data_IF_751433035267
#
_entry.id   IF_751433035267
#
_cell.length_a   1.000
_cell.length_b   1.000
_cell.length_c   1.000
_cell.angle_alpha   90.00
_cell.angle_beta   90.00
_cell.angle_gamma   90.00
#
_symmetry.space_group_name_H-M   'P 1'
#
loop_
_entity.id
_entity.type
_entity.pdbx_description
1 polymer ?
#
# COMPACT_ATOMS: atom_id res chain seq x y z
N UNK A 1 12.69 4.83 -3.02
CA UNK A 1 11.20 5.00 -2.24
C UNK A 1 10.12 5.92 -2.95
N UNK A 2 9.37 5.76 -3.33
CA UNK A 2 7.94 6.66 -3.80
C UNK A 2 7.34 6.95 -3.13
N UNK A 3 7.27 6.45 -2.12
CA UNK A 3 6.53 6.80 -0.85
C UNK A 3 7.23 7.24 0.17
N UNK A 4 7.55 7.63 0.98
CA UNK A 4 8.02 8.20 1.97
C UNK A 4 7.72 9.29 2.84
N UNK A 5 7.66 9.33 4.04
CA UNK A 5 7.33 10.31 5.13
C UNK A 5 8.30 10.21 6.41
N UNK A 6 8.28 11.59 7.23
CA UNK A 6 9.29 11.45 8.16
C UNK A 6 8.66 12.52 9.14
N UNK A 7 8.03 11.88 10.45
CA UNK A 7 7.53 12.46 11.07
C UNK A 7 5.81 12.72 10.80
N UNK A 8 5.35 12.80 10.14
CA UNK A 8 3.71 12.74 9.76
C UNK A 8 2.81 12.94 10.90
N UNK A 9 1.98 13.39 11.85
CA UNK A 9 1.28 12.70 12.71
C UNK A 9 -0.12 12.75 12.05
N UNK A 10 -0.64 11.31 12.19
CA UNK A 10 -1.72 10.72 11.90
C UNK A 10 -2.08 11.15 10.06
N UNK A 11 -2.97 10.07 10.03
CA UNK A 11 -4.31 10.18 8.78
C UNK A 11 -3.53 10.59 7.65
N UNK A 12 -2.54 9.61 6.75
CA UNK A 12 -2.39 9.86 5.67
C UNK A 12 -2.90 8.89 5.00
N UNK A 13 -2.90 9.10 3.76
CA UNK A 13 -3.60 7.45 2.83
C UNK A 13 -3.50 7.84 1.13
N UNK A 14 -2.31 6.45 0.89
CA UNK A 14 -2.16 6.67 -0.17
C UNK A 14 -3.07 5.80 -1.10
N UNK A 15 -3.71 5.96 -2.20
CA UNK A 15 -4.98 5.85 -2.53
C UNK A 15 -4.55 5.40 -3.88
N UNK A 16 -4.71 4.33 -4.92
CA UNK A 16 -4.66 3.94 -5.95
C UNK A 16 -3.74 4.02 -6.21
N UNK A 17 -2.33 4.06 -5.96
CA UNK A 17 -0.49 4.87 -6.19
C UNK A 17 -0.17 3.42 -6.89
N UNK A 18 1.11 3.87 -7.72
CA UNK A 18 1.49 2.61 -8.31
C UNK A 18 3.16 3.35 -8.03
N UNK A 19 3.79 1.68 -7.92
CA UNK A 19 5.73 2.42 -7.94
C UNK A 19 5.78 0.81 -8.19
N UNK A 20 7.04 0.82 -9.35
CA UNK A 20 7.67 -0.23 -10.12
C UNK A 20 9.01 -0.28 -9.42
N UNK A 21 9.40 1.01 -10.23
CA UNK A 21 11.41 0.31 -10.08
C UNK A 21 12.15 1.33 -8.79
N UNK A 22 11.42 1.03 -7.37
CA UNK A 22 11.07 0.91 -6.21
C UNK A 22 12.96 0.71 -6.01
N UNK A 23 14.11 1.81 -5.42
CA UNK A 23 14.94 1.48 -4.73
C UNK A 23 15.10 0.60 -3.19
N UNK A 24 13.75 1.05 -2.95
CA UNK A 24 13.79 0.66 -1.36
C UNK A 24 11.98 0.59 -0.94
N UNK A 25 11.74 -0.31 -0.37
CA UNK A 25 10.48 0.03 0.23
C UNK A 25 10.05 1.05 0.41
N UNK A 26 8.49 1.63 -0.07
CA UNK A 26 7.55 2.30 0.59
C UNK A 26 7.08 2.39 1.93
N UNK A 27 7.99 3.52 3.02
CA UNK A 27 7.39 3.08 3.77
C UNK A 27 7.40 4.56 4.68
N UNK A 28 6.90 4.92 5.97
CA UNK A 28 7.53 5.91 6.93
C UNK A 28 8.47 5.78 7.75
N UNK A 29 9.55 6.63 7.39
CA UNK A 29 10.61 6.30 7.90
C UNK A 29 10.70 6.41 9.17
N UNK A 30 10.87 7.64 10.02
CA UNK A 30 11.14 7.91 11.08
C UNK A 30 10.06 8.79 12.24
N UNK A 31 10.05 9.03 13.28
CA UNK A 31 9.80 9.81 14.14
C UNK A 31 8.27 9.55 14.94
N UNK A 32 8.06 8.80 14.80
CA UNK A 32 6.66 8.21 15.38
C UNK A 32 5.45 8.06 14.29
N UNK A 33 6.00 8.25 12.74
CA UNK A 33 4.79 8.03 12.11
C UNK A 33 3.72 6.77 12.74
N UNK A 34 2.29 7.42 12.65
CA UNK A 34 1.74 6.46 12.51
C UNK A 34 -0.23 6.98 11.85
N UNK A 35 -0.63 6.25 11.80
CA UNK A 35 -2.03 6.22 11.15
C UNK A 35 -2.55 6.14 9.78
N UNK A 36 -1.68 4.95 9.16
CA UNK A 36 -1.30 5.32 7.96
C UNK A 36 -2.35 4.45 7.00
N UNK A 37 -2.56 4.64 5.82
CA UNK A 37 -3.69 3.81 5.14
C UNK A 37 -2.51 3.63 3.87
N UNK A 38 -2.13 1.97 3.33
CA UNK A 38 -1.88 1.72 1.87
C UNK A 38 -3.16 1.16 1.63
N UNK A 39 -4.37 1.82 0.39
CA UNK A 39 -5.56 1.60 0.19
C UNK A 39 -5.30 1.11 -1.92
N UNK A 40 -5.23 0.18 -2.07
CA UNK A 40 -4.97 -0.28 -3.63
C UNK A 40 -3.93 0.33 -4.18
N UNK A 41 -2.63 -0.25 -3.36
CA UNK A 41 -1.26 0.13 -4.20
C UNK A 41 -0.76 -0.98 -4.63
N UNK A 42 -0.19 -0.72 -5.84
CA UNK A 42 1.07 -1.68 -5.82
C UNK A 42 2.02 -1.08 -5.98
N UNK A 43 3.44 -2.09 -5.45
CA UNK A 43 4.74 -1.74 -5.33
C UNK A 43 5.16 -2.72 -4.18
N UNK A 44 6.56 -2.09 -3.58
CA UNK A 44 6.92 -2.51 -2.34
C UNK A 44 6.80 -1.80 -0.91
N UNK A 45 5.45 -2.83 0.25
CA UNK A 45 5.07 -1.84 1.13
C UNK A 45 6.16 -2.25 2.53
N UNK A 46 6.20 -1.28 3.04
CA UNK A 46 7.00 -1.62 4.43
C UNK A 46 6.08 -0.84 5.72
N UNK A 47 5.50 -1.86 6.53
CA UNK A 47 4.92 -1.39 7.65
C UNK A 47 5.87 -1.96 8.81
N UNK A 48 7.07 -1.88 9.15
CA UNK A 48 8.21 -2.18 9.61
C UNK A 48 8.13 -0.83 10.94
N UNK A 49 8.41 -1.32 12.10
CA UNK A 49 8.71 0.14 13.21
C UNK A 49 9.95 -0.78 13.35
N UNK A 50 10.98 0.25 12.95
CA UNK A 50 12.24 -0.05 13.28
C UNK A 50 12.44 0.86 14.86
N UNK A 51 12.82 0.44 15.20
CA UNK A 51 13.42 0.99 16.83
C UNK A 51 14.56 1.13 16.93
N UNK A 52 15.20 1.87 15.83
CA UNK A 52 16.46 2.19 15.87
C UNK A 52 17.20 4.00 16.69
N UNK A 53 16.63 3.44 17.50
CA UNK A 53 17.17 4.94 18.51
C UNK A 53 18.21 5.69 18.90
N UNK A 54 19.28 5.07 18.59
CA UNK A 54 20.69 5.06 18.05
C UNK A 54 21.03 6.34 17.17
N UNK A 55 20.36 6.24 16.11
CA UNK A 55 20.57 7.14 14.85
C UNK A 55 19.60 8.13 14.96
N UNK A 56 18.48 8.21 15.75
CA UNK A 56 17.53 9.39 16.19
C UNK A 56 16.24 8.73 15.41
N UNK A 57 16.55 7.97 14.86
CA UNK A 57 14.89 6.92 13.63
C UNK A 57 14.04 7.40 14.46
N UNK A 58 13.76 6.62 16.06
CA UNK A 58 12.95 6.34 16.73
C UNK A 58 11.72 5.05 16.09
N UNK A 59 10.62 4.66 16.51
CA UNK A 59 9.71 4.35 16.22
C UNK A 59 8.38 4.64 14.69
N UNK A 60 8.48 3.81 13.50
CA UNK A 60 7.95 4.06 12.38
C UNK A 60 6.74 3.25 12.45
N UNK A 61 5.62 3.31 11.77
CA UNK A 61 4.38 3.15 11.20
C UNK A 61 3.70 2.20 12.18
N UNK A 62 3.00 3.02 13.16
CA UNK A 62 2.60 2.62 14.18
C UNK A 62 0.76 2.74 13.67
N UNK A 63 0.06 1.65 13.83
CA UNK A 63 -1.55 2.32 13.63
C UNK A 63 -1.44 2.03 12.09
N UNK A 64 -1.14 1.17 11.44
CA UNK A 64 -0.66 1.48 10.01
C UNK A 64 -1.76 0.11 9.22
N UNK A 65 -2.18 0.49 7.93
CA UNK A 65 -3.53 -0.27 7.42
C UNK A 65 -3.06 -0.65 5.95
N UNK A 66 -2.22 -2.09 5.48
CA UNK A 66 -2.42 -2.37 4.06
C UNK A 66 -3.53 -3.05 3.48
N UNK A 67 -4.82 -2.04 3.14
CA UNK A 67 -5.44 -2.87 2.26
C UNK A 67 -5.33 -3.36 0.75
N UNK A 68 -5.84 -4.51 0.44
CA UNK A 68 -6.28 -4.75 -0.85
C UNK A 68 -5.02 -4.28 -1.84
N UNK A 69 -3.60 -4.60 -1.72
CA UNK A 69 -2.45 -3.81 -2.63
C UNK A 69 -1.88 -5.09 -3.01
N UNK A 70 -1.57 -4.53 -4.04
CA UNK A 70 -0.67 -5.53 -4.72
C UNK A 70 1.13 -5.21 -4.53
N UNK A 71 1.07 -6.60 -3.38
CA UNK A 71 2.79 -6.16 -3.17
C UNK A 71 3.88 -6.66 -4.10
N UNK A 72 5.06 -6.32 -4.36
CA UNK A 72 5.96 -6.66 -5.48
C UNK A 72 7.39 -6.12 -4.57
N UNK A 73 7.97 -7.53 -4.54
CA UNK A 73 9.62 -7.26 -4.05
C UNK A 73 10.43 -8.03 -5.02
N UNK A 74 11.18 -7.32 -5.76
CA UNK A 74 12.25 -7.87 -6.76
C UNK A 74 13.79 -8.22 -6.46
N UNK A 75 13.55 -7.99 -4.75
CA UNK A 75 14.78 -8.17 -4.01
C UNK A 75 14.81 -9.47 -3.28
N UNK A 76 15.77 -10.19 -3.63
CA UNK A 76 15.66 -11.86 -3.03
C UNK A 76 15.91 -11.94 -1.41
N UNK A 77 16.44 -11.20 -1.36
CA UNK A 77 16.92 -11.46 0.22
C UNK A 77 15.59 -10.38 1.47
N UNK A 78 14.82 -10.08 0.75
CA UNK A 78 14.14 -9.29 2.08
C UNK A 78 12.88 -9.98 1.74
N UNK A 79 12.05 -10.10 2.91
CA UNK A 79 10.86 -10.21 2.62
C UNK A 79 9.71 -9.58 2.02
N UNK A 80 8.49 -9.79 1.56
CA UNK A 80 7.81 -9.15 0.33
C UNK A 80 7.07 -8.20 1.15
N UNK A 81 6.67 -8.98 2.37
CA UNK A 81 6.22 -7.39 3.09
C UNK A 81 6.62 -7.76 4.50
N UNK A 82 7.35 -6.31 5.56
CA UNK A 82 8.04 -6.21 6.46
C UNK A 82 5.99 -5.68 7.16
N UNK A 83 5.60 -6.55 8.13
CA UNK A 83 5.07 -5.86 9.33
C UNK A 83 5.45 -6.22 10.60
N UNK A 84 5.42 -5.07 11.54
CA UNK A 84 5.25 -5.84 12.29
C UNK A 84 4.88 -5.08 13.30
N UNK A 85 4.46 -5.51 14.67
CA UNK A 85 3.11 -4.87 15.96
C UNK A 85 4.32 -5.13 17.20
N UNK A 86 3.97 -4.81 18.28
CA UNK A 86 4.44 -4.79 19.70
C UNK A 86 3.22 -5.15 20.08
N UNK A 87 3.24 -6.30 20.95
CA UNK A 87 2.10 -6.56 21.57
C UNK A 87 1.60 -5.74 22.75
N UNK A 88 0.31 -5.18 22.94
CA UNK A 88 -0.22 -4.22 24.29
C UNK A 88 0.13 -3.04 23.70
N UNK A 89 0.60 -2.62 22.57
CA UNK A 89 1.70 -1.10 21.96
C UNK A 89 1.09 -0.52 20.96
N UNK A 90 1.34 -1.57 20.18
CA UNK A 90 1.24 -1.16 18.21
C UNK A 90 0.51 -2.49 17.37
N UNK A 91 -0.59 -2.30 17.16
CA UNK A 91 -0.61 -2.82 15.98
C UNK A 91 -1.00 -2.55 14.90
N UNK A 92 -0.44 -3.39 13.77
CA UNK A 92 -0.38 -2.80 12.24
C UNK A 92 -1.01 -4.15 11.55
N UNK A 93 -1.53 -3.94 10.21
CA UNK A 93 -2.74 -4.27 9.70
C UNK A 93 -2.58 -4.83 8.52
N UNK A 94 -2.60 -5.88 7.78
CA UNK A 94 -2.28 -5.93 6.28
C UNK A 94 -3.82 -7.26 6.02
N UNK A 95 -4.56 -6.64 5.12
CA UNK A 95 -5.79 -6.93 4.81
C UNK A 95 -5.71 -7.19 2.94
N UNK A 96 -6.38 -8.59 2.61
CA UNK A 96 -6.82 -8.47 1.18
C UNK A 96 -5.55 -8.30 0.21
N UNK A 97 -4.50 -8.50 0.81
CA UNK A 97 -2.98 -8.29 0.47
C UNK A 97 -2.72 -9.25 -0.90
N UNK A 98 -2.40 -9.36 -2.26
CA UNK A 98 -1.87 -10.26 -3.11
C UNK A 98 -0.16 -10.04 -3.61
N UNK A 99 0.33 -10.97 -3.45
CA UNK A 99 1.76 -11.06 -3.37
C UNK A 99 2.04 -11.41 -4.47
N UNK A 100 3.22 -11.06 -5.62
CA UNK A 100 3.76 -10.83 -6.64
C UNK A 100 5.05 -11.46 -6.78
N UNK A 101 5.34 -12.33 -5.95
CA UNK A 101 6.61 -13.23 -5.66
C UNK A 101 6.80 -14.04 -4.97
N UNK A 102 7.24 -14.47 -3.66
CA UNK A 102 7.83 -15.32 -3.48
C UNK A 102 6.58 -15.48 -1.73
N UNK A 103 6.03 -14.66 -1.86
CA UNK A 103 4.75 -14.91 -0.82
C UNK A 103 5.17 -14.69 0.74
N UNK A 104 6.37 -13.88 0.79
CA UNK A 104 7.08 -13.95 2.33
C UNK A 104 6.64 -12.44 3.13
N UNK A 105 6.36 -12.98 4.65
CA UNK A 105 5.91 -11.76 5.51
C UNK A 105 7.21 -12.16 6.17
N UNK A 106 7.98 -10.71 6.98
CA UNK A 106 8.83 -10.82 7.85
C UNK A 106 8.27 -9.43 9.21
N UNK A 107 9.69 -9.68 9.79
CA UNK A 107 9.33 -8.58 11.31
C UNK A 107 10.70 -7.75 10.63
N UNK A 108 9.97 -6.62 10.20
CA UNK A 108 11.76 -5.77 10.17
C UNK A 108 12.90 -5.55 11.92
N UNK A 109 14.08 -6.11 11.34
CA UNK A 109 15.33 -5.77 12.32
C UNK A 109 14.87 -6.65 13.24
N UNK A 110 13.57 -7.61 13.19
CA UNK A 110 13.67 -8.53 14.58
C UNK A 110 12.97 -7.74 15.59
N UNK A 111 12.10 -6.65 15.31
CA UNK A 111 11.89 -5.90 16.73
C UNK A 111 10.20 -6.40 16.79
N UNK A 112 9.28 -6.36 17.54
CA UNK A 112 8.53 -7.32 17.54
C UNK A 112 7.95 -8.75 17.51
N UNK A 113 6.33 -8.44 16.57
CA UNK A 113 6.04 -9.74 16.30
C UNK A 113 5.17 -9.18 14.98
N UNK A 114 4.71 -10.78 14.31
CA UNK A 114 4.13 -10.10 12.76
C UNK A 114 2.99 -9.81 13.53
N UNK A 115 2.69 -8.48 12.04
CA UNK A 115 1.04 -7.91 12.53
C UNK A 115 -0.01 -8.59 12.06
N UNK A 116 -0.98 -8.49 12.24
CA UNK A 116 -2.49 -8.96 11.94
C UNK A 116 -2.39 -8.50 10.28
N UNK A 117 -2.62 -9.99 10.01
CA UNK A 117 -2.80 -10.41 8.28
C UNK A 117 -3.91 -11.61 8.10
N UNK A 118 -4.84 -10.48 7.38
CA UNK A 118 -5.94 -11.49 7.16
C UNK A 118 -6.33 -11.61 5.60
N UNK A 119 -6.59 -12.70 5.08
CA UNK A 119 -6.85 -12.78 3.66
C UNK A 119 -5.84 -12.68 2.64
N UNK A 120 -4.74 -13.52 3.32
CA UNK A 120 -3.74 -13.46 2.24
C UNK A 120 -4.15 -13.83 0.80
N UNK A 121 -3.02 -13.01 0.15
CA UNK A 121 -2.89 -13.10 -1.23
C UNK A 121 -4.71 -13.24 -2.03
N UNK A 122 -5.77 -12.74 -1.48
CA UNK A 122 -6.57 -12.70 -1.48
C UNK A 122 -7.13 -10.99 -1.62
N UNK A 123 -7.72 -10.61 -2.46
CA UNK A 123 -8.63 -9.43 -2.29
C UNK A 123 -9.68 -9.28 -1.00
N UNK A 124 -10.12 -8.55 -0.65
CA UNK A 124 -11.48 -8.53 0.05
C UNK A 124 -12.35 -7.24 -0.28
N UNK A 125 -13.42 -7.05 0.34
CA UNK A 125 -14.74 -6.26 -0.41
C UNK A 125 -14.72 -5.01 1.13
N UNK A 126 -14.87 -3.61 1.39
CA UNK A 126 -14.59 -2.98 -0.33
C UNK A 126 -13.42 -2.94 -0.70
N UNK A 127 -13.55 -2.53 -2.15
CA UNK A 127 -12.70 -2.46 -2.91
C UNK A 127 -11.11 -1.18 -2.24
N UNK A 128 -12.02 -0.09 -1.91
CA UNK A 128 -11.05 0.87 -0.77
C UNK A 128 -11.96 0.85 0.54
N UNK A 129 -11.23 1.00 1.31
CA UNK A 129 -11.51 1.07 2.76
C UNK A 129 -11.93 2.46 3.16
N UNK A 130 -11.09 3.77 2.62
CA UNK A 130 -11.12 5.37 2.86
C UNK A 130 -12.32 5.65 1.70
N UNK A 131 -12.42 4.86 0.19
CA UNK A 131 -13.36 5.43 -0.14
C UNK A 131 -14.69 5.25 0.14
N UNK A 132 -14.75 4.27 0.77
CA UNK A 132 -15.96 3.72 1.48
C UNK A 132 -16.19 4.41 3.06
N UNK A 133 -15.54 4.75 3.78
CA UNK A 133 -15.72 5.44 5.28
C UNK A 133 -16.03 6.97 4.80
N UNK A 134 -15.05 7.74 3.91
CA UNK A 134 -15.36 8.87 3.03
C UNK A 134 -16.95 8.98 3.04
N UNK A 135 -17.45 7.83 1.82
CA UNK A 135 -18.92 8.00 1.73
C UNK A 135 -20.13 7.59 2.39
N UNK A 136 -19.77 7.04 3.89
CA UNK A 136 -20.41 6.98 4.90
C UNK A 136 -20.69 8.12 5.61
N UNK A 137 -19.65 9.16 5.73
CA UNK A 137 -19.33 10.23 6.39
C UNK A 137 -19.37 11.34 6.38
N UNK A 138 -19.58 11.59 4.74
CA UNK A 138 -20.02 13.03 4.19
C UNK A 138 -20.47 12.97 2.79
N UNK A 139 -20.85 11.53 2.21
CA UNK A 139 -21.55 11.19 1.34
C UNK A 139 -21.08 10.85 -0.49
N UNK A 140 -21.67 10.42 -1.21
CA UNK A 140 -20.77 10.32 -2.32
C UNK A 140 -20.16 11.18 -3.01
N UNK A 141 -20.62 12.43 -2.63
CA UNK A 141 -20.07 14.06 -3.48
C UNK A 141 -18.97 14.23 -3.01
N UNK A 142 -18.28 14.03 -1.80
CA UNK A 142 -17.55 13.76 -1.02
C UNK A 142 -16.37 13.38 -1.60
N UNK A 143 -17.27 11.49 -2.20
CA UNK A 143 -15.72 10.49 -2.82
C UNK A 143 -15.68 11.13 -4.27
N UNK A 144 -17.10 11.75 -5.03
CA UNK A 144 -16.52 12.00 -6.49
C UNK A 144 -15.66 13.61 -6.49
N UNK A 145 -15.52 14.59 -5.54
CA UNK A 145 -14.61 15.03 -5.73
C UNK A 145 -13.58 14.92 -5.53
N UNK A 146 -13.01 13.69 -4.87
CA UNK A 146 -11.07 13.55 -4.45
C UNK A 146 -11.08 12.40 -5.45
N UNK A 147 -12.32 11.42 -6.53
CA UNK A 147 -11.54 10.75 -7.42
C UNK A 147 -11.60 10.79 -8.87
N UNK A 148 -10.89 10.08 -9.48
CA UNK A 148 -11.65 10.13 -10.86
C UNK A 148 -12.53 9.24 -11.17
N UNK A 149 -12.65 9.47 -12.36
CA UNK A 149 -13.76 8.10 -13.36
C UNK A 149 -13.14 6.83 -12.88
N UNK A 150 -12.02 6.02 -13.17
CA UNK A 150 -11.32 4.77 -13.22
C UNK A 150 -11.75 4.86 -11.91
N UNK A 151 -10.67 5.37 -10.88
CA UNK A 151 -11.42 4.84 -9.43
C UNK A 151 -12.80 4.57 -8.69
N UNK A 152 -13.83 5.75 -9.16
CA UNK A 152 -15.01 5.49 -8.86
C UNK A 152 -15.55 3.88 -9.76
N UNK A 153 -15.21 3.53 -10.93
CA UNK A 153 -15.36 2.01 -11.90
C UNK A 153 -14.68 0.80 -11.06
N UNK A 154 -13.98 1.41 -10.27
CA UNK A 154 -13.64 0.32 -9.25
C UNK A 154 -12.15 -0.85 -10.07
N UNK A 155 -12.22 0.02 -11.55
CA UNK A 155 -11.01 -1.36 -11.90
C UNK A 155 -9.42 -0.89 -11.84
N UNK A 156 -8.93 -1.39 -10.77
CA UNK A 156 -7.36 -1.37 -10.16
C UNK A 156 -6.78 -0.67 -11.41
N UNK A 157 -6.66 -1.55 -12.27
CA UNK A 157 -5.43 -1.42 -13.79
C UNK A 157 -5.80 -0.43 -14.48
N UNK A 158 -7.25 -0.15 -14.77
CA UNK A 158 -7.65 0.90 -15.48
C UNK A 158 -7.12 2.60 -14.86
N UNK A 159 -7.12 2.53 -13.52
CA UNK A 159 -6.59 3.34 -12.51
C UNK A 159 -5.28 3.60 -12.93
N UNK A 160 -4.34 2.73 -12.88
CA UNK A 160 -2.82 2.69 -12.99
C UNK A 160 -2.77 2.77 -14.39
N UNK A 161 -3.50 2.49 -15.63
CA UNK A 161 -3.55 3.03 -16.58
C UNK A 161 -3.89 4.42 -17.18
N UNK A 162 -4.66 4.81 -16.53
CA UNK A 162 -4.56 6.14 -16.04
C UNK A 162 -4.12 7.39 -15.99
N UNK A 163 -3.35 7.04 -14.96
CA UNK A 163 -2.15 7.79 -14.45
C UNK A 163 -1.09 7.70 -15.04
N UNK A 164 -0.93 6.58 -15.90
CA UNK A 164 0.43 6.46 -16.81
C UNK A 164 0.29 7.39 -17.77
N UNK A 165 -1.12 7.12 -18.57
CA UNK A 165 -1.36 8.21 -19.91
C UNK A 165 -1.09 9.66 -19.38
N UNK A 166 -1.57 10.33 -18.25
CA UNK A 166 -0.95 11.31 -17.87
C UNK A 166 -0.32 11.95 -17.34
N UNK A 167 0.79 11.29 -17.41
CA UNK A 167 2.39 11.22 -17.25
C UNK A 167 2.93 10.62 -18.41
N UNK A 168 2.66 10.37 -19.55
CA UNK A 168 3.71 9.47 -20.45
C UNK A 168 4.37 11.03 -20.67
N UNK A 169 4.71 11.90 -20.68
CA UNK A 169 5.49 12.84 -20.74
C UNK A 169 6.95 12.84 -20.47
N UNK A 170 6.95 11.96 -19.20
CA UNK A 170 8.05 11.63 -18.79
C UNK A 170 8.67 10.36 -19.82
N UNK A 171 10.25 10.76 -20.35
CA UNK A 171 10.87 9.69 -20.97
C UNK A 171 11.26 8.10 -20.73
N UNK A 172 11.10 8.48 -18.99
CA UNK A 172 11.51 7.16 -18.66
C UNK A 172 10.16 6.20 -17.52
N UNK A 173 9.36 6.61 -18.53
CA UNK A 173 7.90 5.67 -18.11
C UNK A 173 8.09 4.64 -18.81
N UNK A 174 7.98 3.54 -18.76
CA UNK A 174 7.52 2.71 -19.33
C UNK A 174 6.20 2.34 -20.29
N UNK A 175 6.33 2.29 -21.58
CA UNK A 175 5.35 1.98 -22.39
C UNK A 175 4.16 1.51 -21.72
N UNK A 176 2.34 1.96 -21.75
CA UNK A 176 1.68 1.48 -21.68
C UNK A 176 1.11 0.41 -21.57
N UNK A 177 1.51 -0.37 -22.95
CA UNK A 177 1.21 -1.64 -23.45
C UNK A 177 2.77 -2.55 -22.86
N UNK A 178 3.76 -2.58 -22.44
CA UNK A 178 4.52 -3.49 -22.08
C UNK A 178 4.35 -3.04 -20.51
N UNK A 179 3.44 -2.51 -20.24
CA UNK A 179 3.75 -2.00 -18.67
C UNK A 179 2.98 -3.55 -17.51
N UNK A 180 4.07 -3.76 -16.59
CA UNK A 180 3.63 -4.70 -15.72
C UNK A 180 2.43 -5.03 -15.34
N UNK A 181 1.45 -3.74 -15.32
CA UNK A 181 0.14 -3.83 -14.83
C UNK A 181 -0.71 -4.48 -15.77
N UNK A 182 -0.44 -4.65 -17.10
CA UNK A 182 -1.06 -5.01 -18.18
C UNK A 182 -2.17 -5.81 -18.08
N UNK A 183 -1.23 -7.12 -17.48
CA UNK A 183 -1.86 -8.41 -16.80
C UNK A 183 -2.98 -8.41 -16.15
N UNK A 184 -2.72 -7.09 -15.32
CA UNK A 184 -4.22 -7.31 -14.12
C UNK A 184 -4.85 -5.95 -14.87
N UNK A 185 -4.71 -5.36 -16.01
CA UNK A 185 -5.77 -3.98 -16.45
C UNK A 185 -7.79 -4.69 -16.54
N UNK A 186 -7.58 -6.07 -16.58
CA UNK A 186 -8.84 -6.94 -16.52
C UNK A 186 -9.14 -7.60 -15.09
N UNK A 187 -8.21 -7.37 -14.78
CA UNK A 187 -8.50 -8.10 -13.33
C UNK A 187 -9.11 -7.70 -12.31
N UNK A 188 -10.61 -8.57 -12.68
CA UNK A 188 -11.64 -8.16 -11.36
C UNK A 188 -11.29 -8.83 -10.45
N UNK A 189 -11.10 -8.39 -8.95
CA UNK A 189 -10.81 -9.55 -8.03
C UNK A 189 -12.49 -10.20 -7.80
N UNK A 190 -12.00 -11.54 -7.53
CA UNK A 190 -13.41 -12.18 -7.54
C UNK A 190 -13.68 -11.96 -5.61
N UNK A 191 -14.45 -11.31 -5.93
CA UNK A 191 -15.25 -10.90 -4.67
C UNK A 191 -15.72 -12.06 -3.88
N UNK A 192 -15.78 -12.96 -4.13
CA UNK A 192 -16.48 -13.97 -3.59
C UNK A 192 -17.74 -13.69 -3.38
N UNK A 193 -18.78 -14.58 -3.59
CA UNK A 193 -20.29 -14.39 -3.35
C UNK A 193 -20.70 -14.70 -1.88
#
# INVERSE_FOLDING_TARGET
>A
HAFIGNGPRGGCVFLDCFSEKDHLKNEWHQRWGHGFLYDNVYGEIQIGLAGNTVIGHGQKSAFALAWNNVIRNPRHWDPDLYINSIPGLVQNYAIGNVFLGRDSVGVDRGYGEIGYIESHDRFVKPRSVYLTQLGERLGEDAVRQVTTKSQLHGKRGAVWVELVKNFSHFPEWPDPEQAPWKEYENWVPDWGE
#
